data_IF_425356399438
#
_entry.id   IF_425356399438
#
_cell.length_a   1.000
_cell.length_b   1.000
_cell.length_c   1.000
_cell.angle_alpha   90.00
_cell.angle_beta   90.00
_cell.angle_gamma   90.00
#
_symmetry.space_group_name_H-M   'P 1'
#
loop_
_entity.id
_entity.type
_entity.pdbx_description
1 polymer ?
#
# COMPACT_ATOMS: atom_id res chain seq x y z
N UNK A 1 -8.31 10.71 27.96
CA UNK A 1 -9.19 9.88 27.50
C UNK A 1 -8.47 8.65 27.31
N UNK A 2 -7.70 7.92 26.75
CA UNK A 2 -6.99 7.07 26.59
C UNK A 2 -5.51 6.80 27.66
N UNK A 3 -5.32 7.46 28.69
CA UNK A 3 -4.00 7.64 29.18
C UNK A 3 -3.90 6.11 29.82
N UNK A 4 -4.71 5.08 29.98
CA UNK A 4 -4.54 4.13 30.76
C UNK A 4 -3.81 2.63 29.13
N UNK A 5 -3.92 3.37 28.15
CA UNK A 5 -3.89 2.41 26.92
C UNK A 5 -2.19 2.88 25.96
N UNK A 6 -1.82 2.06 25.57
CA UNK A 6 -0.32 2.24 24.64
C UNK A 6 -1.19 2.68 23.46
N UNK A 7 -0.58 4.30 23.16
CA UNK A 7 -1.29 5.11 21.69
C UNK A 7 -0.32 5.36 21.18
N UNK A 8 0.04 4.78 19.55
CA UNK A 8 1.23 4.81 19.12
C UNK A 8 0.80 5.51 17.77
N UNK A 9 1.41 6.72 16.91
CA UNK A 9 0.84 7.09 15.83
C UNK A 9 2.35 6.05 14.99
N UNK A 10 1.77 5.31 13.52
CA UNK A 10 2.12 4.28 13.38
C UNK A 10 2.13 4.42 11.64
N UNK A 11 3.04 3.69 11.11
CA UNK A 11 2.84 3.79 9.44
C UNK A 11 3.42 4.38 8.72
N UNK A 12 2.66 5.40 7.96
CA UNK A 12 2.79 6.14 6.76
C UNK A 12 3.32 8.03 7.99
N UNK A 13 2.38 7.73 8.81
CA UNK A 13 3.24 9.05 9.30
C UNK A 13 4.98 9.31 10.04
N UNK A 14 5.07 7.84 10.27
CA UNK A 14 6.58 7.67 11.14
C UNK A 14 7.57 7.64 9.95
N UNK A 15 6.63 6.52 8.78
CA UNK A 15 8.06 6.79 7.49
C UNK A 15 7.86 7.89 6.74
N UNK A 16 7.14 8.63 6.84
CA UNK A 16 7.27 10.16 5.95
C UNK A 16 8.29 11.06 6.97
N UNK A 17 7.73 10.68 8.51
CA UNK A 17 8.51 11.79 9.51
C UNK A 17 10.41 11.48 8.85
N UNK A 18 10.79 9.81 8.68
CA UNK A 18 12.00 9.57 8.46
C UNK A 18 12.52 9.91 7.26
N UNK A 19 11.55 10.15 6.27
CA UNK A 19 12.08 10.47 5.25
C UNK A 19 12.36 12.14 5.27
N UNK A 20 11.60 13.17 6.02
CA UNK A 20 11.59 14.39 5.93
C UNK A 20 10.88 14.60 5.01
N UNK A 21 9.44 14.15 5.22
CA UNK A 21 8.63 14.03 4.13
C UNK A 21 7.54 15.12 4.97
N UNK A 22 6.77 16.20 4.96
CA UNK A 22 4.77 16.35 5.75
C UNK A 22 4.30 15.22 5.87
N UNK A 23 3.82 15.37 7.35
CA UNK A 23 3.03 14.33 7.69
C UNK A 23 1.66 14.99 7.59
N UNK A 24 1.03 14.23 6.33
CA UNK A 24 -0.54 14.70 6.37
C UNK A 24 -1.57 14.38 7.05
N UNK A 25 -1.67 13.16 7.14
CA UNK A 25 -2.49 12.63 8.16
C UNK A 25 -1.35 11.57 8.85
N UNK A 26 -2.23 11.04 10.34
CA UNK A 26 -1.72 10.43 11.00
C UNK A 26 -2.89 9.05 11.53
N UNK A 27 -2.21 7.85 11.64
CA UNK A 27 -3.03 7.07 11.99
C UNK A 27 -2.58 6.93 13.08
N UNK A 28 -3.08 6.21 14.15
CA UNK A 28 -2.75 6.15 15.80
C UNK A 28 -3.89 4.54 15.88
N UNK A 29 -2.40 3.97 16.18
CA UNK A 29 -2.66 2.05 17.18
C UNK A 29 -3.06 2.57 18.53
N UNK A 30 -4.43 1.87 19.19
CA UNK A 30 -4.27 1.84 19.98
C UNK A 30 -3.65 0.27 20.75
N UNK A 31 -3.55 -0.05 21.99
CA UNK A 31 -3.17 -1.36 22.39
C UNK A 31 -4.26 -1.80 23.70
N UNK A 32 -4.25 -2.71 24.29
CA UNK A 32 -5.22 -3.07 25.48
C UNK A 32 -6.29 -2.38 25.43
N UNK A 33 -7.19 -1.96 24.58
CA UNK A 33 -8.48 -1.48 24.65
C UNK A 33 -9.59 -2.10 23.85
N UNK A 34 -10.55 -1.73 24.20
CA UNK A 34 -12.12 -2.29 23.25
C UNK A 34 -12.89 -1.39 22.40
N UNK A 35 -13.30 -2.06 22.03
CA UNK A 35 -14.27 -1.23 21.10
C UNK A 35 -15.34 -0.17 21.86
N UNK A 36 -15.74 -1.06 23.08
CA UNK A 36 -16.81 -0.03 23.61
C UNK A 36 -16.16 0.79 25.15
N UNK A 37 -14.63 0.49 25.55
CA UNK A 37 -13.35 1.63 25.56
C UNK A 37 -13.87 3.21 25.21
N UNK A 38 -13.38 2.56 23.61
CA UNK A 38 -13.38 3.37 22.54
C UNK A 38 -14.54 4.09 22.77
N UNK A 39 -15.86 3.42 22.36
CA UNK A 39 -16.54 4.44 22.20
C UNK A 39 -17.23 5.12 23.73
N UNK A 40 -17.16 4.66 24.96
CA UNK A 40 -17.12 4.89 25.75
C UNK A 40 -16.42 6.48 26.40
N UNK A 41 -14.83 6.19 25.93
CA UNK A 41 -13.74 7.60 25.44
C UNK A 41 -14.49 8.60 24.68
N UNK A 42 -15.83 8.21 23.62
CA UNK A 42 -16.59 9.08 23.01
C UNK A 42 -15.90 9.08 21.62
N UNK A 43 -15.44 7.81 20.82
CA UNK A 43 -14.86 7.99 19.84
C UNK A 43 -15.56 7.67 18.81
N UNK A 44 -15.93 7.94 17.82
CA UNK A 44 -17.14 7.41 17.00
C UNK A 44 -16.76 6.36 15.93
N UNK A 45 -16.79 5.02 16.07
CA UNK A 45 -16.34 4.10 15.22
C UNK A 45 -16.71 4.24 13.31
N UNK A 46 -15.74 4.17 12.47
CA UNK A 46 -16.35 4.07 11.06
C UNK A 46 -17.00 3.37 10.19
N UNK A 47 -16.74 1.84 10.88
CA UNK A 47 -16.85 0.51 9.92
C UNK A 47 -17.46 -0.55 11.02
N UNK A 48 -18.42 -0.69 10.91
CA UNK A 48 -18.73 -2.19 12.09
C UNK A 48 -17.80 -3.39 11.51
N UNK A 49 -16.93 -3.39 11.14
CA UNK A 49 -16.38 -4.87 10.66
C UNK A 49 -14.97 -4.51 10.89
N UNK A 50 -14.55 -3.37 10.89
CA UNK A 50 -13.85 -2.82 11.70
C UNK A 50 -13.04 -1.67 12.65
N UNK A 51 -12.46 -2.61 13.84
CA UNK A 51 -12.59 -0.99 15.07
C UNK A 51 -11.70 0.21 14.58
N UNK A 52 -12.10 0.38 14.19
CA UNK A 52 -11.43 1.85 13.32
C UNK A 52 -12.40 3.20 13.46
N UNK A 53 -11.71 4.36 14.74
CA UNK A 53 -12.91 5.41 15.51
C UNK A 53 -12.09 6.26 14.95
N UNK A 54 -12.84 7.47 14.86
CA UNK A 54 -12.90 8.64 14.32
C UNK A 54 -12.17 9.71 16.08
N UNK A 55 -11.13 10.21 16.43
CA UNK A 55 -11.45 10.68 17.51
C UNK A 55 -12.60 12.28 17.25
N UNK A 56 -12.87 12.60 18.64
CA UNK A 56 -13.63 13.21 18.64
C UNK A 56 -13.92 14.74 18.11
N UNK A 57 -12.43 15.53 18.50
CA UNK A 57 -11.88 16.65 18.24
C UNK A 57 -11.56 17.05 17.16
N UNK A 58 -10.47 16.34 16.97
CA UNK A 58 -9.16 16.13 16.04
C UNK A 58 -9.65 15.38 14.61
N UNK A 59 -11.07 14.49 14.26
CA UNK A 59 -11.10 13.82 13.16
C UNK A 59 -10.03 12.48 12.93
N UNK A 60 -9.07 12.51 13.66
CA UNK A 60 -8.00 11.74 13.34
C UNK A 60 -8.48 10.36 13.60
N UNK A 61 -7.73 9.48 12.39
CA UNK A 61 -8.20 7.65 12.62
C UNK A 61 -7.03 7.23 13.60
N UNK A 62 -8.01 6.42 14.67
CA UNK A 62 -7.50 5.55 15.64
C UNK A 62 -8.11 4.21 15.47
N UNK A 63 -6.89 3.36 15.51
CA UNK A 63 -7.57 1.82 14.98
C UNK A 63 -7.47 0.93 16.47
N UNK A 64 -7.91 0.37 17.01
CA UNK A 64 -7.41 -0.83 17.86
C UNK A 64 -6.31 -2.13 16.77
N UNK A 65 -5.30 -1.95 17.80
CA UNK A 65 -4.08 -2.69 17.59
C UNK A 65 -5.29 -4.36 17.50
N UNK A 66 -4.76 -5.16 16.19
CA UNK A 66 -5.13 -5.84 15.50
C UNK A 66 -4.77 -7.27 15.25
N UNK A 67 -5.39 -8.37 15.39
CA UNK A 67 -4.77 -9.60 14.26
C UNK A 67 -5.62 -9.76 13.09
N UNK A 68 -5.13 -10.27 11.90
CA UNK A 68 -6.05 -10.57 10.88
C UNK A 68 -5.76 -11.98 10.65
N UNK A 69 -6.71 -13.33 10.48
CA UNK A 69 -6.51 -14.48 10.26
C UNK A 69 -7.54 -14.65 9.11
N UNK A 70 -6.75 -15.30 8.00
CA UNK A 70 -7.77 -15.31 6.45
C UNK A 70 -8.46 -17.21 6.66
N UNK A 71 -9.53 -16.56 6.40
CA UNK A 71 -10.47 -17.87 6.80
C UNK A 71 -11.25 -18.02 5.72
N UNK A 72 -11.27 -17.39 4.67
CA UNK A 72 -11.89 -18.04 2.96
C UNK A 72 -11.51 -17.04 1.93
N UNK A 73 -11.66 -16.90 0.95
CA UNK A 73 -11.71 -16.01 0.09
C UNK A 73 -11.68 -14.36 0.22
N UNK A 74 -10.76 -13.77 -0.65
CA UNK A 74 -11.08 -12.34 -1.08
C UNK A 74 -11.27 -11.66 0.35
N UNK A 75 -11.29 -10.24 -0.02
CA UNK A 75 -11.55 -9.07 0.97
C UNK A 75 -12.09 -9.49 2.09
N UNK A 76 -13.45 -10.03 2.40
CA UNK A 76 -14.41 -10.45 3.52
C UNK A 76 -13.52 -11.64 4.19
N UNK A 77 -12.77 -12.34 3.57
CA UNK A 77 -12.37 -13.34 4.23
C UNK A 77 -11.66 -13.22 5.36
N UNK A 78 -11.33 -12.48 6.00
CA UNK A 78 -10.59 -12.39 7.12
C UNK A 78 -11.71 -12.19 8.20
N UNK A 79 -10.75 -12.91 9.57
CA UNK A 79 -11.25 -12.37 10.94
C UNK A 79 -10.53 -11.48 11.26
N UNK A 80 -10.77 -10.47 12.06
CA UNK A 80 -10.54 -9.70 13.14
C UNK A 80 -10.41 -9.76 14.44
N UNK A 81 -9.34 -10.03 14.69
CA UNK A 81 -9.37 -9.77 16.54
C UNK A 81 -8.21 -8.70 16.82
N UNK A 82 -9.36 -7.99 17.53
CA UNK A 82 -8.96 -6.59 18.24
C UNK A 82 -8.95 -6.72 19.55
N UNK A 83 -9.11 -7.74 20.11
CA UNK A 83 -9.00 -7.82 22.01
C UNK A 83 -7.65 -7.04 22.44
N UNK A 84 -7.93 -7.08 23.82
CA UNK A 84 -7.06 -6.48 24.44
C UNK A 84 -5.95 -7.02 24.94
N UNK A 85 -5.63 -8.35 24.53
CA UNK A 85 -4.40 -8.82 24.30
C UNK A 85 -3.55 -8.66 23.32
N UNK A 86 -4.11 -8.36 22.24
CA UNK A 86 -3.45 -7.96 20.86
C UNK A 86 -2.22 -7.17 21.24
N UNK A 87 -0.79 -7.52 20.93
CA UNK A 87 0.68 -6.45 21.02
C UNK A 87 0.53 -5.43 19.67
N UNK A 88 1.38 -4.50 20.07
CA UNK A 88 1.54 -3.64 18.92
C UNK A 88 2.07 -4.38 18.10
N UNK A 89 3.39 -5.36 17.97
CA UNK A 89 4.07 -6.06 17.05
C UNK A 89 3.38 -7.08 16.20
N UNK A 90 2.13 -7.59 16.96
CA UNK A 90 0.93 -8.67 16.13
C UNK A 90 0.65 -7.05 15.12
N UNK A 91 0.05 -6.23 15.60
CA UNK A 91 -0.97 -5.42 14.42
C UNK A 91 0.73 -4.92 13.82
N UNK A 92 1.68 -4.37 13.52
CA UNK A 92 2.78 -3.85 12.94
C UNK A 92 3.38 -5.37 12.14
N UNK A 93 3.17 -6.82 12.38
CA UNK A 93 3.22 -7.65 11.27
C UNK A 93 2.65 -8.16 10.23
N UNK A 94 1.43 -7.21 10.36
CA UNK A 94 -0.10 -8.13 9.57
C UNK A 94 -0.05 -6.82 8.20
N UNK A 95 0.83 -5.99 8.69
CA UNK A 95 1.40 -4.99 7.80
C UNK A 95 1.88 -5.41 5.89
N UNK A 96 1.95 -4.34 5.03
CA UNK A 96 2.54 -4.87 3.32
C UNK A 96 3.68 -4.60 3.70
N UNK A 97 4.43 -3.93 4.05
CA UNK A 97 5.84 -3.40 4.16
C UNK A 97 6.31 -2.81 5.34
N UNK A 98 7.91 -3.21 5.37
CA UNK A 98 9.14 -3.03 6.86
C UNK A 98 8.21 -1.03 7.04
N UNK A 99 8.58 -0.83 5.95
CA UNK A 99 8.67 0.72 5.99
C UNK A 99 7.43 1.54 6.46
N UNK A 100 6.08 0.54 6.33
CA UNK A 100 4.98 0.87 6.81
C UNK A 100 4.75 0.02 8.08
N UNK A 101 5.68 -0.73 8.93
CA UNK A 101 5.36 -1.53 9.91
C UNK A 101 6.40 -0.55 10.57
N UNK A 102 6.31 0.39 11.17
CA UNK A 102 6.98 0.93 12.23
C UNK A 102 5.94 1.90 13.11
N UNK A 103 6.09 2.27 14.48
CA UNK A 103 5.88 3.16 14.95
C UNK A 103 6.24 4.15 16.07
N UNK A 104 6.28 5.33 17.28
CA UNK A 104 6.65 5.85 17.77
C UNK A 104 5.93 5.55 19.41
N UNK A 105 6.87 5.26 20.34
CA UNK A 105 5.72 5.48 21.39
C UNK A 105 5.60 6.68 22.11
N UNK A 106 5.16 7.14 23.34
CA UNK A 106 5.02 7.78 24.06
C UNK A 106 6.21 9.38 24.37
N UNK A 107 7.35 8.78 24.43
CA UNK A 107 8.57 9.84 24.44
C UNK A 107 9.18 9.84 22.98
N UNK A 108 8.50 9.38 22.09
CA UNK A 108 9.20 9.60 20.57
C UNK A 108 9.67 8.39 20.17
N UNK A 109 10.25 7.37 21.14
CA UNK A 109 11.21 6.49 20.44
C UNK A 109 10.86 5.43 19.34
N UNK A 110 11.56 5.36 18.14
CA UNK A 110 11.00 4.38 17.30
C UNK A 110 10.68 3.06 17.94
N UNK A 111 9.69 2.28 17.29
CA UNK A 111 9.37 0.89 17.15
C UNK A 111 9.44 0.23 16.48
N UNK A 112 10.47 -0.66 16.37
CA UNK A 112 10.81 -0.91 14.54
C UNK A 112 10.99 -2.48 14.69
N UNK A 113 10.18 -3.30 14.95
CA UNK A 113 10.50 -5.03 15.07
C UNK A 113 10.98 -5.55 13.87
N UNK A 114 10.60 -5.08 12.89
CA UNK A 114 10.51 -5.47 11.03
C UNK A 114 11.93 -4.91 10.65
N UNK A 115 12.58 -3.23 10.81
CA UNK A 115 13.58 -3.16 10.37
C UNK A 115 13.30 -2.49 8.91
N UNK A 116 12.35 -1.75 9.42
CA UNK A 116 11.73 -0.39 8.69
C UNK A 116 12.56 0.56 8.64
N UNK A 117 13.26 0.87 9.13
CA UNK A 117 14.16 1.85 9.32
C UNK A 117 15.51 1.61 8.67
N UNK A 118 15.79 0.37 8.46
CA UNK A 118 16.82 0.03 7.44
C UNK A 118 16.75 -0.21 6.26
N UNK A 119 15.33 -0.36 6.35
CA UNK A 119 14.81 -0.71 4.62
C UNK A 119 14.62 0.84 4.06
N UNK A 120 14.47 1.23 4.55
CA UNK A 120 14.44 3.08 4.27
C UNK A 120 15.71 3.61 3.71
N UNK A 121 16.75 3.47 4.84
CA UNK A 121 18.57 3.65 4.23
C UNK A 121 18.73 3.08 3.48
N UNK A 122 18.34 1.64 3.08
CA UNK A 122 18.73 0.57 2.08
C UNK A 122 18.14 1.05 0.63
N UNK A 123 17.18 1.65 1.02
CA UNK A 123 15.86 2.18 -0.33
C UNK A 123 15.36 1.05 -0.69
N UNK A 124 14.76 0.60 0.48
CA UNK A 124 14.27 -1.07 -0.29
C UNK A 124 12.33 -0.98 0.36
N UNK A 125 12.12 -1.48 -0.59
CA UNK A 125 10.57 -1.77 -0.14
C UNK A 125 10.31 -3.58 -0.06
N UNK A 126 10.52 -3.81 1.48
CA UNK A 126 10.44 -5.45 1.49
C UNK A 126 9.04 -5.52 2.41
N UNK A 127 8.41 -6.64 2.43
CA UNK A 127 7.49 -7.06 2.91
C UNK A 127 7.66 -7.69 4.51
N UNK A 128 6.36 -7.55 5.14
CA UNK A 128 6.56 -7.97 6.23
C UNK A 128 7.07 -9.22 7.28
N UNK A 129 5.72 -9.73 6.26
CA UNK A 129 5.88 -11.67 6.82
C UNK A 129 5.58 -12.08 5.76
N UNK A 130 5.51 -13.40 5.74
CA UNK A 130 4.91 -14.24 4.58
C UNK A 130 3.34 -14.38 4.20
N UNK A 131 2.52 -13.88 5.36
CA UNK A 131 0.94 -12.70 5.19
C UNK A 131 1.06 -12.45 4.21
N UNK A 132 2.29 -11.75 3.27
CA UNK A 132 1.92 -10.62 2.27
C UNK A 132 1.11 -11.38 1.07
N UNK A 133 0.85 -12.52 0.79
CA UNK A 133 0.40 -13.09 0.24
C UNK A 133 -1.51 -13.36 0.27
N UNK A 134 -1.88 -13.65 1.63
CA UNK A 134 -3.07 -13.38 2.31
C UNK A 134 -3.99 -12.51 1.41
N UNK A 135 -3.28 -10.75 1.34
CA UNK A 135 -3.91 -9.75 0.35
C UNK A 135 -3.53 -9.42 -0.88
N UNK A 136 -3.90 -10.23 -1.91
CA UNK A 136 -3.61 -9.88 -3.37
C UNK A 136 -3.63 -8.37 -3.30
N UNK A 137 -3.92 -7.12 -2.85
CA UNK A 137 -3.66 -5.96 -3.12
C UNK A 137 -2.40 -5.34 -2.90
N UNK A 138 -2.03 -5.69 -1.90
CA UNK A 138 -0.62 -5.56 -0.78
C UNK A 138 0.55 -5.58 -2.22
N UNK A 139 0.16 -6.58 -3.76
CA UNK A 139 1.36 -6.50 -4.77
C UNK A 139 0.76 -5.11 -5.47
N UNK A 140 -0.02 -4.50 -5.62
CA UNK A 140 -0.54 -3.35 -6.33
C UNK A 140 -0.02 -2.44 -5.36
N UNK A 141 -0.06 -2.11 -3.84
CA UNK A 141 0.51 -1.04 -2.92
C UNK A 141 1.94 -1.32 -3.10
N UNK A 142 2.60 -2.29 -3.27
CA UNK A 142 3.86 -2.50 -3.49
C UNK A 142 4.69 -1.84 -4.65
N UNK A 143 3.74 -1.91 -6.16
CA UNK A 143 3.88 -0.96 -7.04
C UNK A 143 3.53 0.28 -7.08
N UNK A 144 3.21 0.76 -6.00
CA UNK A 144 2.36 2.20 -6.19
C UNK A 144 3.51 3.14 -5.04
N UNK A 145 3.80 2.28 -4.14
CA UNK A 145 4.94 3.00 -3.22
C UNK A 145 6.20 2.55 -3.76
N UNK A 146 6.38 2.17 -4.72
CA UNK A 146 7.75 1.95 -6.33
C UNK A 146 7.27 3.04 -6.79
N UNK A 147 6.21 3.79 -6.86
CA UNK A 147 6.26 4.58 -7.67
C UNK A 147 6.57 5.84 -6.65
N UNK A 148 5.54 6.15 -5.75
CA UNK A 148 5.78 7.27 -4.94
C UNK A 148 7.67 7.77 -4.39
N UNK A 149 7.78 6.91 -3.78
CA UNK A 149 9.20 6.45 -3.15
C UNK A 149 10.38 6.36 -4.18
N UNK A 150 10.25 6.38 -5.84
CA UNK A 150 11.00 6.56 -6.73
C UNK A 150 11.81 7.80 -6.69
N UNK A 151 11.84 9.12 -6.11
CA UNK A 151 12.84 9.83 -6.37
C UNK A 151 13.38 10.10 -5.38
N UNK A 152 13.07 8.99 -4.26
CA UNK A 152 14.15 8.53 -3.17
C UNK A 152 15.09 7.48 -3.54
N UNK A 153 14.63 6.61 -4.34
CA UNK A 153 15.74 5.67 -4.76
C UNK A 153 15.52 4.37 -4.51
N UNK A 154 13.84 3.96 -4.07
CA UNK A 154 13.46 3.01 -3.13
C UNK A 154 12.86 1.95 -4.02
N UNK A 155 13.26 1.10 -4.31
CA UNK A 155 13.02 -0.41 -5.18
C UNK A 155 12.41 -1.33 -3.95
N UNK A 156 11.91 -2.46 -4.90
CA UNK A 156 11.91 -3.72 -4.35
C UNK A 156 12.38 -4.37 -4.56
N UNK A 157 12.38 -5.37 -2.95
CA UNK A 157 13.50 -6.38 -2.44
C UNK A 157 13.14 -7.10 -3.26
N UNK A 158 14.20 -7.81 -3.43
CA UNK A 158 14.42 -9.21 -3.97
C UNK A 158 13.60 -10.15 -3.61
N UNK A 159 13.32 -10.65 -2.43
CA UNK A 159 12.29 -11.79 -1.97
C UNK A 159 11.25 -11.10 -2.20
N UNK A 160 10.67 -10.34 -2.09
CA UNK A 160 9.35 -9.42 -1.86
C UNK A 160 9.07 -9.57 -3.63
N UNK A 161 10.07 -9.26 -4.55
CA UNK A 161 9.83 -9.40 -6.02
C UNK A 161 9.26 -10.81 -6.24
N UNK A 162 10.22 -11.98 -5.78
CA UNK A 162 9.74 -13.23 -5.77
C UNK A 162 8.56 -13.76 -5.32
N UNK A 163 8.18 -13.30 -4.31
CA UNK A 163 6.66 -13.39 -3.74
C UNK A 163 5.61 -12.87 -4.11
N UNK A 164 5.64 -11.58 -4.90
CA UNK A 164 4.81 -11.77 -5.72
C UNK A 164 5.04 -12.20 -7.19
N UNK A 165 5.87 -12.35 -7.83
CA UNK A 165 6.01 -13.39 -9.04
C UNK A 165 4.92 -14.69 -8.77
N UNK A 166 5.30 -15.10 -7.91
CA UNK A 166 4.62 -16.39 -7.18
C UNK A 166 2.94 -15.95 -6.99
N UNK A 167 2.95 -15.06 -6.58
CA UNK A 167 1.31 -14.49 -6.39
C UNK A 167 0.35 -14.26 -7.56
N UNK A 168 1.05 -14.03 -8.62
CA UNK A 168 0.78 -13.52 -10.16
C UNK A 168 0.58 -15.67 -10.61
N UNK A 169 1.62 -15.84 -10.60
CA UNK A 169 1.81 -17.54 -11.15
C UNK A 169 0.54 -18.55 -10.56
N UNK A 170 -0.07 -18.43 -9.59
CA UNK A 170 -0.89 -18.58 -8.34
C UNK A 170 -1.96 -18.41 -8.87
N UNK A 171 -2.05 -16.99 -9.62
CA UNK A 171 -3.17 -16.52 -10.24
C UNK A 171 -4.19 -15.81 -9.27
N UNK A 172 -3.73 -15.03 -8.44
CA UNK A 172 -4.28 -14.24 -7.06
C UNK A 172 -4.54 -13.23 -7.34
N UNK A 173 -4.34 -12.67 -8.48
CA UNK A 173 -4.59 -11.39 -9.19
C UNK A 173 -5.96 -11.50 -9.88
N UNK A 174 -6.70 -12.49 -10.12
CA UNK A 174 -7.81 -12.57 -10.42
C UNK A 174 -9.00 -12.16 -9.27
N UNK A 175 -8.75 -12.94 -7.81
CA UNK A 175 -9.72 -12.45 -6.62
C UNK A 175 -9.50 -11.03 -6.51
N UNK A 176 -8.91 -9.97 -7.43
CA UNK A 176 -8.96 -8.36 -6.81
C UNK A 176 -10.13 -7.83 -7.57
N UNK A 177 -10.54 -6.91 -7.00
CA UNK A 177 -11.95 -6.19 -6.94
C UNK A 177 -11.19 -5.19 -7.65
N UNK A 178 -12.27 -4.79 -9.23
CA UNK A 178 -12.02 -3.21 -9.68
C UNK A 178 -11.58 -2.21 -9.00
N UNK A 179 -12.88 -2.28 -8.18
CA UNK A 179 -12.71 -0.68 -7.11
C UNK A 179 -11.13 -0.36 -6.56
N UNK A 180 -10.76 -2.22 -6.02
CA UNK A 180 -9.27 -1.66 -5.46
C UNK A 180 -8.04 -1.63 -6.28
N UNK A 181 -8.10 -2.51 -7.56
CA UNK A 181 -7.59 -2.28 -8.67
C UNK A 181 -7.18 -0.62 -9.36
N UNK A 182 -8.51 -0.05 -9.24
CA UNK A 182 -9.00 1.52 -9.69
C UNK A 182 -7.48 2.42 -8.57
N UNK A 183 -8.38 2.17 -7.13
CA UNK A 183 -7.78 2.87 -6.13
C UNK A 183 -6.40 2.98 -6.14
N UNK A 184 -5.50 1.81 -6.48
CA UNK A 184 -4.08 2.08 -6.16
C UNK A 184 -3.85 2.50 -7.78
N UNK A 185 -4.12 2.12 -9.06
CA UNK A 185 -3.81 2.55 -9.71
C UNK A 185 -3.86 4.07 -10.27
N UNK A 186 -4.94 4.73 -9.75
CA UNK A 186 -5.52 6.51 -9.66
C UNK A 186 -4.31 6.97 -8.86
N UNK A 187 -4.09 6.53 -7.56
CA UNK A 187 -2.88 6.80 -6.50
C UNK A 187 -1.51 6.90 -7.30
N UNK A 188 -1.33 5.91 -8.21
CA UNK A 188 0.16 5.72 -8.67
C UNK A 188 -0.14 7.09 -10.15
N UNK A 189 -0.85 7.15 -10.41
CA UNK A 189 -0.88 8.13 -11.22
C UNK A 189 -0.52 9.63 -10.87
N UNK A 190 -0.82 9.96 -9.38
CA UNK A 190 -0.75 11.14 -8.85
C UNK A 190 0.90 11.35 -8.56
N UNK A 191 1.72 10.42 -9.04
CA UNK A 191 2.86 10.61 -8.64
C UNK A 191 3.78 11.24 -9.39
N UNK A 192 5.24 11.94 -8.83
CA UNK A 192 5.79 12.28 -9.78
C UNK A 192 6.38 10.97 -10.73
N UNK A 193 6.68 9.68 -10.63
CA UNK A 193 7.66 8.66 -11.65
C UNK A 193 5.89 7.69 -11.56
N UNK A 194 5.07 8.26 -12.01
CA UNK A 194 3.59 6.96 -12.29
C UNK A 194 4.41 5.75 -12.77
N UNK A 195 4.91 5.95 -14.21
CA UNK A 195 5.64 4.87 -14.81
C UNK A 195 5.86 3.30 -14.04
N UNK A 196 6.85 3.51 -13.04
CA UNK A 196 7.06 2.84 -12.01
C UNK A 196 6.11 1.75 -11.78
N UNK A 197 5.18 1.77 -11.34
CA UNK A 197 3.76 0.79 -10.77
C UNK A 197 4.00 0.06 -12.11
N UNK A 198 3.84 0.45 -13.61
CA UNK A 198 3.84 -0.45 -14.72
C UNK A 198 4.94 -1.33 -14.84
N UNK A 199 6.48 -0.86 -14.21
CA UNK A 199 7.34 -1.61 -14.64
C UNK A 199 7.39 -2.57 -13.74
N UNK A 200 7.03 -2.15 -11.96
CA UNK A 200 7.06 -3.15 -11.32
C UNK A 200 5.76 -4.17 -11.26
N UNK A 201 4.59 -4.40 -11.87
CA UNK A 201 3.88 -4.89 -12.39
C UNK A 201 4.37 -5.63 -13.80
N UNK A 202 4.89 -5.27 -14.71
CA UNK A 202 5.44 -6.14 -15.81
C UNK A 202 6.42 -6.81 -15.59
N UNK A 203 7.51 -6.72 -14.67
CA UNK A 203 8.81 -7.36 -13.75
C UNK A 203 7.84 -8.31 -13.22
N UNK A 204 7.02 -8.50 -12.26
CA UNK A 204 6.60 -9.69 -11.43
C UNK A 204 5.27 -10.60 -12.52
N UNK A 205 5.06 -9.90 -13.47
CA UNK A 205 4.30 -10.37 -14.85
C UNK A 205 2.79 -9.92 -14.43
N UNK A 206 2.39 -9.26 -13.42
CA UNK A 206 1.19 -9.07 -12.85
C UNK A 206 0.33 -7.84 -13.98
N UNK A 207 0.98 -7.24 -14.33
CA UNK A 207 0.51 -6.39 -15.73
C UNK A 207 -0.24 -7.16 -16.65
N UNK A 208 -0.10 -8.22 -17.20
CA UNK A 208 -1.09 -8.86 -18.55
C UNK A 208 -2.21 -9.03 -17.67
N UNK A 209 -2.49 -9.50 -16.54
CA UNK A 209 -3.91 -9.79 -15.85
C UNK A 209 -4.37 -9.01 -16.05
N UNK A 210 -4.05 -7.07 -15.73
CA UNK A 210 -4.63 -5.93 -15.51
C UNK A 210 -4.74 -5.04 -16.32
N UNK A 211 -3.54 -5.37 -17.51
CA UNK A 211 -3.44 -4.22 -18.76
C UNK A 211 -2.68 -4.91 -19.68
N UNK A 212 -3.75 -5.87 -20.41
CA UNK A 212 -2.81 -7.06 -21.54
C UNK A 212 -2.09 -6.26 -22.84
N UNK A 213 -2.21 -4.54 -23.31
CA UNK A 213 -2.15 -4.50 -24.15
C UNK A 213 -1.10 -3.53 -24.41
N UNK A 214 -0.83 -3.19 -22.74
CA UNK A 214 0.00 -2.38 -22.20
C UNK A 214 0.84 -3.25 -22.04
N UNK A 215 1.13 -4.61 -21.40
CA UNK A 215 1.96 -5.39 -20.68
C UNK A 215 2.24 -6.16 -21.98
N UNK A 216 1.97 -5.76 -23.75
CA UNK A 216 2.35 -6.36 -24.48
C UNK A 216 3.48 -5.18 -25.31
N UNK A 217 3.02 -4.12 -25.42
CA UNK A 217 4.05 -3.15 -25.71
C UNK A 217 5.52 -3.32 -24.80
N UNK A 218 4.97 -3.07 -23.66
CA UNK A 218 6.68 -3.22 -22.67
C UNK A 218 7.18 -4.36 -22.69
N UNK A 219 6.64 -5.69 -23.15
CA UNK A 219 7.68 -7.07 -23.85
C UNK A 219 7.92 -6.70 -25.14
N UNK A 220 7.76 -5.89 -25.48
CA UNK A 220 8.44 -5.98 -27.31
C UNK A 220 9.34 -4.76 -27.10
N UNK A 221 9.17 -4.02 -26.60
CA UNK A 221 10.12 -3.18 -26.40
C UNK A 221 11.93 -3.60 -25.79
N UNK A 222 11.82 -5.09 -25.16
CA UNK A 222 12.92 -5.73 -24.75
C UNK A 222 14.32 -6.06 -25.64
N UNK A 223 13.73 -5.88 -27.13
CA UNK A 223 14.54 -5.93 -28.16
C UNK A 223 15.32 -4.63 -28.84
N UNK A 224 14.64 -3.95 -28.95
CA UNK A 224 14.95 -2.65 -29.73
C UNK A 224 15.02 -1.84 -28.74
N UNK A 225 15.93 -0.49 -28.42
CA UNK A 225 15.73 0.31 -27.56
C UNK A 225 15.45 1.67 -27.13
N UNK A 226 13.52 1.22 -27.77
CA UNK A 226 12.45 1.95 -27.34
C UNK A 226 11.58 1.43 -26.36
N UNK A 227 11.67 2.58 -25.46
CA UNK A 227 10.67 1.84 -24.35
C UNK A 227 8.95 1.76 -24.67
N UNK A 228 8.10 1.54 -24.08
CA UNK A 228 6.84 1.29 -24.37
C UNK A 228 5.91 2.68 -24.42
N UNK A 229 5.88 2.71 -26.02
CA UNK A 229 4.97 3.91 -26.30
C UNK A 229 4.11 4.77 -25.45
N UNK A 230 3.31 3.86 -24.60
CA UNK A 230 2.56 4.59 -23.77
C UNK A 230 3.29 4.89 -22.33
N UNK A 231 4.49 4.41 -22.06
CA UNK A 231 5.12 4.71 -20.84
C UNK A 231 5.78 5.89 -21.04
N UNK A 232 6.25 6.00 -22.12
CA UNK A 232 7.09 7.34 -22.75
C UNK A 232 6.21 8.38 -23.21
N UNK A 233 4.52 8.23 -23.13
CA UNK A 233 3.60 9.33 -23.56
C UNK A 233 2.98 9.55 -22.02
N UNK A 234 3.00 9.00 -21.37
CA UNK A 234 2.96 8.90 -19.83
C UNK A 234 3.94 10.08 -19.19
N UNK A 235 5.47 9.77 -19.62
CA UNK A 235 6.40 10.09 -18.97
C UNK A 235 6.47 11.84 -19.63
N UNK A 236 6.03 12.16 -20.94
CA UNK A 236 5.61 13.39 -21.41
C UNK A 236 4.66 14.20 -21.08
N UNK A 237 3.58 13.43 -20.41
CA UNK A 237 2.24 14.15 -19.96
C UNK A 237 2.87 14.36 -18.83
N UNK A 238 3.56 13.64 -17.68
CA UNK A 238 3.87 14.35 -16.51
C UNK A 238 4.77 15.46 -16.63
N UNK A 239 6.02 15.85 -17.31
CA UNK A 239 6.75 16.74 -17.65
C UNK A 239 6.32 17.61 -17.80
N UNK A 240 5.11 17.74 -18.62
CA UNK A 240 3.88 19.02 -19.31
C UNK A 240 2.97 19.52 -18.00
N UNK A 241 2.95 18.75 -17.03
CA UNK A 241 2.27 19.01 -15.73
C UNK A 241 1.22 18.36 -15.64
N UNK A 242 0.49 17.78 -16.44
CA UNK A 242 -0.77 16.46 -16.79
C UNK A 242 -1.11 16.03 -15.42
N UNK A 243 -2.34 16.52 -15.12
CA UNK A 243 -2.77 15.85 -14.07
C UNK A 243 -3.43 13.93 -13.80
N UNK A 244 -3.64 13.44 -12.81
CA UNK A 244 -4.06 11.91 -12.89
C UNK A 244 -5.10 11.65 -14.51
N UNK A 245 -6.27 12.24 -14.30
CA UNK A 245 -7.32 12.02 -15.17
C UNK A 245 -6.26 12.12 -16.90
N UNK A 246 -5.33 13.29 -17.39
CA UNK A 246 -4.90 13.13 -17.96
C UNK A 246 -3.35 12.31 -18.50
N UNK A 247 -3.11 11.90 -17.61
CA UNK A 247 -2.24 10.42 -17.20
C UNK A 247 -3.16 9.64 -17.80
N UNK A 248 -4.16 9.02 -16.85
CA UNK A 248 -4.64 7.43 -17.18
C UNK A 248 -5.40 7.96 -18.60
N UNK A 249 -5.87 9.07 -19.19
CA UNK A 249 -6.46 8.88 -20.42
C UNK A 249 -5.37 8.93 -21.69
N UNK A 250 -4.03 9.60 -21.62
CA UNK A 250 -2.76 9.53 -22.29
C UNK A 250 -2.31 8.06 -22.02
N UNK A 251 -2.58 7.63 -21.40
CA UNK A 251 -1.93 5.71 -21.02
C UNK A 251 -2.54 4.99 -22.19
N UNK A 252 -4.55 5.64 -22.01
CA UNK A 252 -5.34 4.04 -22.53
C UNK A 252 -5.30 4.51 -23.75
N UNK A 253 -5.01 5.74 -24.47
CA UNK A 253 -5.27 5.89 -25.41
C UNK A 253 -4.05 5.66 -26.73
N UNK A 254 -2.69 5.54 -26.05
CA UNK A 254 -1.44 5.04 -26.25
C UNK A 254 -1.30 3.46 -26.48
N UNK A 255 -2.05 2.77 -25.38
CA UNK A 255 -1.75 1.57 -25.40
C UNK A 255 -2.70 0.96 -25.74
N UNK A 256 -3.92 1.42 -26.43
CA UNK A 256 -4.88 0.81 -27.14
C UNK A 256 -6.49 0.20 -26.13
N UNK A 257 -5.32 0.20 -24.61
CA UNK A 257 -6.02 -0.46 -23.45
C UNK A 257 -7.74 -0.48 -23.16
N UNK A 258 -8.49 -0.89 -24.11
CA UNK A 258 -9.76 -0.71 -23.55
C UNK A 258 -10.80 -1.38 -22.88
N UNK A 259 -10.35 -2.48 -22.15
CA UNK A 259 -10.76 -2.78 -20.91
C UNK A 259 -11.00 -2.38 -19.53
N UNK A 260 -10.02 -1.11 -19.56
CA UNK A 260 -10.55 -0.04 -18.36
C UNK A 260 -11.64 0.61 -18.55
N UNK A 261 -12.58 0.69 -19.91
CA UNK A 261 -13.40 1.53 -19.79
C UNK A 261 -14.34 0.47 -19.14
N UNK A 262 -14.86 -0.50 -18.82
CA UNK A 262 -15.53 -1.54 -18.20
C UNK A 262 -15.28 -1.66 -16.51
N UNK A 263 -14.48 -1.37 -16.07
CA UNK A 263 -13.92 -1.04 -14.63
C UNK A 263 -14.36 0.18 -14.23
#
# INVERSE_FOLDING_TARGET
MLKEYQVCPVGGAVRDELLGLPVVECDWVVVGSTPEAMREAGFRQTDPDFPVFLHPRTGEEYALARRETKVGEGYRGFVVDAGPDVSLEEDLARRDLTINAMARDAEGRLIDPFGGERDLADGLLRHVTPAFVEDPVRLLRVARFAARFAPFGLRVAHGTHQMMKRMVAEGLMRELRPQRIWQELYKALSYAQPWRFFEVLAACGGLSDLLPELATQMRSGHGDTAAAPAIEALKRSVVLGGDSDERLLVLLLVSGELSLIHI
#
